data_IF_605213729842
#
_entry.id   IF_605213729842
#
_cell.length_a   1.000
_cell.length_b   1.000
_cell.length_c   1.000
_cell.angle_alpha   90.00
_cell.angle_beta   90.00
_cell.angle_gamma   90.00
#
_symmetry.space_group_name_H-M   'P 1'
#
loop_
_entity.id
_entity.type
_entity.pdbx_description
1 polymer ?
#
# COMPACT_ATOMS: atom_id res chain seq x y z
N UNK A 1 -8.90 -1.39 45.63
CA UNK A 1 -7.47 -0.56 45.32
C UNK A 1 -7.02 -0.90 46.37
N UNK A 2 -5.51 -1.60 46.33
CA UNK A 2 -4.65 -2.19 47.27
C UNK A 2 -4.23 -0.39 47.58
N UNK A 3 -3.71 -0.14 49.15
CA UNK A 3 -3.35 1.11 49.77
C UNK A 3 -1.83 1.69 48.57
N UNK A 4 -1.00 0.95 48.44
CA UNK A 4 -0.02 1.60 47.83
C UNK A 4 -0.41 1.69 46.06
N UNK A 5 -0.99 1.35 45.77
CA UNK A 5 -1.80 1.68 44.06
C UNK A 5 -2.12 2.96 44.33
N UNK A 6 -2.75 3.08 45.92
CA UNK A 6 -3.91 4.39 46.07
C UNK A 6 -2.58 6.34 46.39
N UNK A 7 -1.53 5.28 47.31
CA UNK A 7 -0.47 6.52 47.31
C UNK A 7 0.59 6.88 45.81
N UNK A 8 0.29 5.44 44.96
CA UNK A 8 1.09 5.86 43.39
C UNK A 8 0.10 6.57 43.06
N UNK A 9 -1.24 6.63 42.81
CA UNK A 9 -1.88 7.88 42.05
C UNK A 9 -1.75 9.19 43.01
N UNK A 10 -1.77 8.88 43.50
CA UNK A 10 -1.61 10.20 44.52
C UNK A 10 -0.27 10.72 44.02
N UNK A 11 0.95 10.17 44.19
CA UNK A 11 2.29 10.87 44.36
C UNK A 11 2.27 11.24 42.59
N UNK A 12 1.77 10.47 41.61
CA UNK A 12 1.75 10.74 40.11
C UNK A 12 1.32 11.74 39.84
N UNK A 13 -0.16 12.69 40.71
CA UNK A 13 -0.92 13.97 40.54
C UNK A 13 0.46 14.94 41.35
N UNK A 14 0.94 14.23 42.60
CA UNK A 14 2.05 15.37 42.99
C UNK A 14 3.23 16.41 42.10
N UNK A 15 3.50 15.00 41.69
CA UNK A 15 4.93 15.07 40.59
C UNK A 15 4.72 15.35 39.29
N UNK A 16 3.26 16.16 39.40
CA UNK A 16 3.21 16.68 37.44
C UNK A 16 3.67 16.33 36.53
N UNK A 17 4.53 17.41 36.33
CA UNK A 17 6.27 17.62 35.74
C UNK A 17 6.93 16.54 35.03
N UNK A 18 7.28 15.80 36.34
CA UNK A 18 7.84 14.75 35.98
C UNK A 18 6.97 13.05 35.30
N UNK A 19 5.99 13.17 35.97
CA UNK A 19 4.74 12.34 35.08
C UNK A 19 4.49 12.75 33.60
N UNK A 20 4.62 14.38 33.02
CA UNK A 20 4.42 14.76 32.06
C UNK A 20 5.09 14.09 31.05
N UNK A 21 7.24 14.00 31.44
CA UNK A 21 7.93 13.97 31.11
C UNK A 21 7.88 12.59 30.06
N UNK A 22 7.68 11.57 31.27
CA UNK A 22 7.37 10.03 31.61
C UNK A 22 6.20 9.85 30.13
N UNK A 23 5.57 10.42 30.35
CA UNK A 23 3.90 10.50 29.20
C UNK A 23 4.50 10.66 27.87
N UNK A 24 5.63 11.79 27.68
CA UNK A 24 5.75 12.58 26.63
C UNK A 24 7.14 11.52 25.67
N UNK A 25 7.41 10.74 26.63
CA UNK A 25 8.66 9.95 26.13
C UNK A 25 7.40 8.58 25.41
N UNK A 26 6.65 8.12 26.18
CA UNK A 26 5.69 6.86 25.73
C UNK A 26 5.40 7.55 24.91
N UNK A 27 4.87 8.95 24.56
CA UNK A 27 3.72 9.43 23.73
C UNK A 27 4.71 9.16 22.25
N UNK A 28 5.97 9.89 22.15
CA UNK A 28 7.00 9.71 20.78
C UNK A 28 6.68 8.81 20.51
N UNK A 29 7.09 7.71 21.83
CA UNK A 29 7.29 5.84 20.83
C UNK A 29 6.04 5.43 20.29
N UNK A 30 4.89 5.44 21.20
CA UNK A 30 3.71 5.15 20.70
C UNK A 30 3.41 5.98 19.45
N UNK A 31 3.46 7.08 19.35
CA UNK A 31 3.19 8.19 18.31
C UNK A 31 4.30 7.37 16.93
N UNK A 32 5.47 7.25 16.80
CA UNK A 32 6.39 6.38 16.17
C UNK A 32 6.00 5.39 15.51
N UNK A 33 5.57 4.47 16.14
CA UNK A 33 5.51 3.00 16.00
C UNK A 33 4.02 2.76 15.04
N UNK A 34 2.94 3.86 15.73
CA UNK A 34 1.54 4.33 15.10
C UNK A 34 1.88 4.78 13.36
N UNK A 35 2.67 6.16 14.00
CA UNK A 35 2.94 6.10 12.33
C UNK A 35 3.46 5.53 11.39
N UNK A 36 4.40 4.89 11.45
CA UNK A 36 5.15 3.48 10.49
C UNK A 36 4.24 2.75 10.22
N UNK A 37 3.55 2.04 10.72
CA UNK A 37 2.45 1.16 10.87
C UNK A 37 1.18 1.72 9.62
N UNK A 38 1.10 2.79 9.94
CA UNK A 38 -0.23 3.51 9.08
C UNK A 38 0.91 4.19 7.95
N UNK A 39 2.01 4.60 7.66
CA UNK A 39 2.43 4.70 6.41
C UNK A 39 2.41 3.61 5.78
N UNK A 40 2.88 2.12 6.08
CA UNK A 40 3.04 1.27 5.44
C UNK A 40 1.52 0.67 5.14
N UNK A 41 0.26 0.78 5.60
CA UNK A 41 -0.79 0.31 4.80
C UNK A 41 -0.99 1.52 3.99
N UNK A 42 -1.04 2.76 4.15
CA UNK A 42 -1.25 3.99 3.47
C UNK A 42 -0.20 3.76 2.32
N UNK A 43 0.56 3.37 2.06
CA UNK A 43 1.65 3.23 1.05
C UNK A 43 1.20 2.00 -0.14
N UNK A 44 0.63 0.78 0.97
CA UNK A 44 0.17 -0.15 0.37
C UNK A 44 -1.06 0.10 -0.66
N UNK A 45 -2.16 0.73 -0.35
CA UNK A 45 -3.35 1.58 -0.37
C UNK A 45 -3.14 2.33 -1.70
N UNK A 46 -2.15 3.35 -1.74
CA UNK A 46 -1.56 4.36 -2.88
C UNK A 46 -1.11 3.35 -4.21
N UNK A 47 -0.40 2.22 -3.84
CA UNK A 47 0.18 1.06 -4.88
C UNK A 47 -1.24 0.72 -5.65
N UNK A 48 -1.65 0.15 -4.47
CA UNK A 48 -3.34 -0.53 -5.22
C UNK A 48 -4.11 0.70 -5.96
N UNK A 49 -4.54 1.68 -5.46
CA UNK A 49 -4.98 2.92 -6.31
C UNK A 49 -4.32 3.50 -7.45
N UNK A 50 -3.02 3.36 -7.47
CA UNK A 50 -2.12 3.53 -9.02
C UNK A 50 -2.81 2.91 -9.70
N UNK A 51 -2.36 1.91 -9.75
CA UNK A 51 -2.62 0.45 -10.25
C UNK A 51 -4.24 0.25 -10.87
N UNK A 52 -5.18 0.67 -9.92
CA UNK A 52 -6.36 0.99 -10.94
C UNK A 52 -6.88 2.40 -11.55
N UNK A 53 -6.08 2.87 -11.56
CA UNK A 53 -5.62 4.46 -11.92
C UNK A 53 -5.08 4.14 -13.77
N UNK A 54 -3.89 3.58 -13.66
CA UNK A 54 -3.06 3.12 -14.48
C UNK A 54 -4.02 1.96 -15.41
N UNK A 55 -4.06 1.38 -15.21
CA UNK A 55 -4.52 -0.30 -15.95
C UNK A 55 -6.24 -0.63 -15.34
N UNK A 56 -6.75 0.10 -14.90
CA UNK A 56 -8.38 -0.04 -14.43
C UNK A 56 -8.30 -1.10 -13.13
N UNK A 57 -9.81 -1.17 -12.61
CA UNK A 57 -9.98 -1.99 -11.61
C UNK A 57 -10.56 -3.21 -11.88
N UNK A 58 -9.86 -4.01 -12.66
CA UNK A 58 -10.23 -5.46 -13.11
C UNK A 58 -9.64 -6.16 -12.16
N UNK A 59 -9.54 -7.67 -12.41
CA UNK A 59 -8.74 -8.74 -11.96
C UNK A 59 -8.45 -9.72 -13.45
N UNK A 60 -9.35 -9.74 -14.25
CA UNK A 60 -9.59 -10.57 -15.50
C UNK A 60 -10.71 -9.91 -16.43
N UNK A 61 -10.01 -9.81 -17.87
CA UNK A 61 -10.79 -9.27 -18.86
C UNK A 61 -11.09 -10.25 -19.91
N UNK A 62 -12.40 -10.80 -20.19
CA UNK A 62 -12.56 -11.49 -21.23
C UNK A 62 -12.83 -10.76 -22.66
N UNK A 63 -12.06 -11.08 -24.01
CA UNK A 63 -12.54 -10.20 -25.30
C UNK A 63 -13.32 -11.15 -25.87
N UNK A 64 -14.17 -10.92 -26.83
CA UNK A 64 -14.60 -10.70 -27.78
C UNK A 64 -15.75 -12.05 -26.98
N UNK A 65 -16.68 -11.61 -26.06
CA UNK A 65 -17.74 -12.78 -25.82
C UNK A 65 -18.90 -11.91 -26.41
N UNK A 66 -19.49 -13.74 -27.19
CA UNK A 66 -21.25 -13.44 -27.58
C UNK A 66 -21.91 -12.59 -26.42
N UNK A 67 -22.94 -11.85 -27.43
CA UNK A 67 -24.41 -11.16 -26.28
C UNK A 67 -24.23 -12.48 -25.44
N UNK A 68 -25.01 -13.68 -25.97
CA UNK A 68 -25.45 -14.67 -24.89
C UNK A 68 -24.89 -15.13 -23.68
N UNK A 69 -23.76 -15.09 -23.93
CA UNK A 69 -22.80 -15.20 -22.72
C UNK A 69 -22.46 -13.94 -21.84
N UNK A 70 -22.78 -13.17 -22.20
CA UNK A 70 -22.92 -12.14 -21.18
C UNK A 70 -23.45 -12.70 -19.69
N UNK A 71 -24.46 -13.17 -19.55
CA UNK A 71 -25.27 -13.94 -18.03
C UNK A 71 -24.38 -14.86 -17.45
N UNK A 72 -23.41 -15.32 -18.36
CA UNK A 72 -22.60 -15.99 -17.33
C UNK A 72 -21.41 -15.71 -16.10
N UNK A 73 -21.37 -14.19 -16.70
CA UNK A 73 -20.37 -13.29 -15.89
C UNK A 73 -21.22 -12.66 -14.84
N UNK A 74 -22.74 -12.26 -15.54
CA UNK A 74 -23.60 -11.51 -14.96
C UNK A 74 -23.77 -11.73 -13.37
N UNK A 75 -24.04 -13.34 -13.50
CA UNK A 75 -24.87 -14.12 -12.35
C UNK A 75 -23.80 -15.00 -11.76
N UNK A 76 -22.62 -14.77 -11.83
CA UNK A 76 -21.53 -15.86 -10.87
C UNK A 76 -21.22 -15.17 -9.49
N UNK A 77 -21.33 -16.17 -8.55
CA UNK A 77 -21.10 -15.68 -7.25
C UNK A 77 -19.19 -15.56 -6.65
N UNK A 78 -18.71 -15.72 -7.94
CA UNK A 78 -17.09 -15.53 -7.65
C UNK A 78 -17.06 -13.98 -8.11
N UNK A 79 -17.78 -13.21 -9.48
CA UNK A 79 -17.65 -12.25 -9.66
C UNK A 79 -18.32 -10.87 -8.79
N UNK A 80 -17.29 -9.95 -8.00
CA UNK A 80 -17.72 -8.99 -6.93
C UNK A 80 -18.54 -8.00 -8.13
N UNK A 81 -17.89 -7.37 -9.01
CA UNK A 81 -18.25 -6.54 -9.96
C UNK A 81 -17.53 -6.54 -11.47
N UNK A 82 -18.39 -6.07 -12.34
CA UNK A 82 -18.05 -6.22 -13.67
C UNK A 82 -18.53 -4.96 -14.34
N UNK A 83 -17.86 -5.05 -15.83
CA UNK A 83 -18.17 -4.35 -16.51
C UNK A 83 -17.87 -4.56 -18.11
N UNK A 84 -18.70 -3.52 -19.16
CA UNK A 84 -18.94 -4.67 -20.43
C UNK A 84 -18.27 -2.99 -21.04
N UNK A 85 -17.84 -3.38 -22.24
CA UNK A 85 -17.18 -2.76 -23.13
C UNK A 85 -17.24 -3.26 -24.65
N UNK A 86 -17.50 -2.17 -25.62
CA UNK A 86 -17.30 -3.23 -27.41
C UNK A 86 -16.60 -1.79 -27.95
N UNK A 87 -15.74 -2.51 -29.22
CA UNK A 87 -15.11 -1.89 -30.04
C UNK A 87 -15.98 -1.48 -31.40
N UNK A 88 -15.99 -0.33 -31.30
CA UNK A 88 -17.27 -0.13 -32.59
C UNK A 88 -16.36 0.10 -33.84
N UNK A 89 -15.37 0.74 -33.46
CA UNK A 89 -14.35 0.75 -34.81
C UNK A 89 -12.95 1.44 -35.07
N UNK A 90 -12.66 2.03 -36.23
CA UNK A 90 -12.04 3.23 -36.21
C UNK A 90 -11.99 4.24 -37.02
N UNK A 91 -12.03 5.17 -37.06
CA UNK A 91 -11.99 6.17 -38.10
C UNK A 91 -10.86 6.89 -38.33
N UNK A 92 -10.53 7.04 -39.86
CA UNK A 92 -9.73 8.46 -39.78
C UNK A 92 -9.76 9.41 -39.49
N UNK A 93 -8.92 10.43 -38.69
CA UNK A 93 -8.62 11.55 -38.22
C UNK A 93 -7.64 12.38 -39.11
N UNK A 94 -7.50 13.76 -39.31
CA UNK A 94 -6.55 14.50 -39.81
C UNK A 94 -5.17 14.65 -39.12
N UNK A 95 -4.88 13.67 -38.46
CA UNK A 95 -3.54 13.67 -37.52
C UNK A 95 -2.66 13.81 -38.00
N UNK A 96 -1.23 15.15 -37.38
CA UNK A 96 -0.35 15.23 -38.03
C UNK A 96 1.18 14.19 -37.53
N UNK A 97 0.04 13.29 -36.59
CA UNK A 97 1.06 12.35 -36.31
C UNK A 97 0.69 10.56 -37.47
N UNK A 98 1.89 10.89 -38.29
CA UNK A 98 1.86 9.60 -39.28
C UNK A 98 1.68 7.97 -38.81
N UNK A 99 1.61 8.03 -37.21
CA UNK A 99 1.86 6.82 -37.03
C UNK A 99 0.66 6.52 -36.29
N UNK A 100 -0.60 7.38 -35.95
CA UNK A 100 -1.38 7.52 -34.95
C UNK A 100 -2.48 8.35 -36.18
N UNK A 101 -3.05 7.88 -37.33
CA UNK A 101 -3.36 8.28 -37.88
C UNK A 101 -5.18 7.98 -37.94
N UNK A 102 -5.94 7.73 -36.37
CA UNK A 102 -6.72 7.32 -36.42
C UNK A 102 -7.80 7.65 -35.12
N UNK A 103 -8.87 7.40 -34.93
CA UNK A 103 -9.51 7.54 -33.93
C UNK A 103 -9.87 5.93 -33.50
N UNK A 104 -9.72 5.46 -32.66
CA UNK A 104 -10.34 4.24 -31.94
C UNK A 104 -11.63 4.44 -31.14
N UNK A 105 -12.76 3.79 -31.70
CA UNK A 105 -13.88 3.99 -30.49
C UNK A 105 -14.36 3.05 -29.88
N UNK A 106 -14.50 3.00 -28.75
CA UNK A 106 -15.11 2.59 -27.95
C UNK A 106 -16.58 2.73 -27.17
N UNK A 107 -17.40 2.03 -26.79
CA UNK A 107 -18.19 1.90 -25.98
C UNK A 107 -18.08 1.38 -25.03
N UNK A 108 -18.81 2.07 -23.87
CA UNK A 108 -18.78 1.65 -22.53
C UNK A 108 -20.37 1.60 -21.91
N UNK A 109 -20.20 0.35 -21.29
CA UNK A 109 -21.30 1.11 -19.80
C UNK A 109 -20.73 1.80 -18.53
N UNK A 110 -22.14 2.00 -17.65
CA UNK A 110 -21.82 3.13 -16.45
C UNK A 110 -20.69 2.51 -15.82
N UNK A 111 -20.17 0.95 -15.92
CA UNK A 111 -19.66 0.56 -14.71
C UNK A 111 -18.10 0.37 -15.54
N UNK A 112 -18.14 0.84 -16.41
CA UNK A 112 -16.81 0.93 -17.13
C UNK A 112 -16.17 2.57 -17.22
N UNK A 113 -17.05 3.52 -17.44
CA UNK A 113 -16.79 4.97 -16.87
C UNK A 113 -16.15 4.68 -15.83
N UNK A 114 -16.35 3.99 -14.67
CA UNK A 114 -15.84 4.76 -13.38
C UNK A 114 -14.97 3.23 -13.06
N UNK A 115 -14.51 2.33 -13.77
CA UNK A 115 -13.69 1.31 -13.79
C UNK A 115 -12.60 0.84 -14.31
N UNK A 116 -12.45 1.35 -15.64
CA UNK A 116 -11.28 1.55 -16.74
C UNK A 116 -10.78 3.17 -15.92
N UNK A 117 -9.47 2.76 -16.67
CA UNK A 117 -7.98 3.85 -16.26
C UNK A 117 -8.68 5.18 -17.26
N UNK A 118 -9.63 6.16 -17.26
CA UNK A 118 -10.07 7.18 -17.88
C UNK A 118 -10.53 7.92 -17.19
N UNK A 119 -9.98 9.01 -17.16
CA UNK A 119 -10.04 10.05 -15.90
C UNK A 119 -10.43 11.04 -17.22
N UNK A 120 -11.53 12.02 -16.66
CA UNK A 120 -12.04 13.03 -17.29
C UNK A 120 -11.42 14.68 -16.71
N UNK A 121 -10.71 15.45 -17.69
CA UNK A 121 -10.22 16.23 -17.29
C UNK A 121 -11.36 17.84 -17.47
N UNK A 122 -12.07 17.29 -18.75
CA UNK A 122 -12.92 18.70 -18.09
C UNK A 122 -14.18 17.85 -19.01
N UNK A 123 -15.65 18.58 -18.41
CA UNK A 123 -16.78 17.92 -19.18
C UNK A 123 -17.64 16.84 -18.36
N UNK A 124 -18.28 15.73 -19.64
CA UNK A 124 -18.65 14.67 -18.48
C UNK A 124 -19.12 13.70 -19.61
N UNK A 125 -19.48 12.61 -19.15
CA UNK A 125 -19.42 11.07 -19.46
C UNK A 125 -20.92 11.22 -20.64
N UNK A 126 -20.21 10.21 -21.44
CA UNK A 126 -21.46 10.26 -22.62
C UNK A 126 -22.54 9.43 -22.26
N UNK A 127 -24.42 10.32 -22.22
CA UNK A 127 -25.29 9.86 -21.58
C UNK A 127 -26.01 9.15 -22.98
N UNK A 128 -25.73 9.44 -24.12
CA UNK A 128 -26.01 8.53 -25.39
C UNK A 128 -25.23 8.41 -26.30
N UNK A 129 -25.65 7.25 -27.51
CA UNK A 129 -24.72 7.23 -28.49
C UNK A 129 -24.07 8.24 -29.51
N UNK A 130 -25.39 9.49 -29.38
CA UNK A 130 -24.27 10.43 -30.35
C UNK A 130 -23.23 11.74 -29.40
N UNK A 131 -23.17 10.97 -28.27
CA UNK A 131 -21.93 11.84 -27.20
C UNK A 131 -20.85 11.18 -27.58
N UNK A 132 -19.38 11.93 -27.38
CA UNK A 132 -18.37 10.93 -27.67
C UNK A 132 -17.36 12.03 -26.52
N UNK A 133 -16.82 11.57 -25.94
CA UNK A 133 -15.04 11.88 -25.02
C UNK A 133 -13.67 11.77 -25.78
N UNK A 134 -13.23 12.78 -26.20
CA UNK A 134 -12.03 12.64 -26.87
C UNK A 134 -10.70 12.95 -25.63
N UNK A 135 -9.74 12.39 -25.92
CA UNK A 135 -8.58 12.18 -25.22
C UNK A 135 -7.34 13.86 -25.69
N UNK A 136 -7.14 14.08 -24.59
CA UNK A 136 -6.22 15.07 -24.56
C UNK A 136 -5.22 15.52 -25.57
N UNK A 137 -4.54 14.17 -25.60
CA UNK A 137 -3.55 14.12 -26.54
C UNK A 137 -3.50 14.17 -27.83
N UNK A 138 -4.80 14.17 -28.23
CA UNK A 138 -5.09 13.58 -29.54
C UNK A 138 -4.79 15.81 -30.15
N UNK A 139 -4.74 16.57 -28.53
CA UNK A 139 -4.47 17.89 -29.55
C UNK A 139 -2.96 18.27 -29.43
N UNK A 140 -1.77 17.81 -28.43
CA UNK A 140 -0.45 17.78 -28.55
C UNK A 140 -0.20 17.31 -29.37
N UNK A 141 -0.24 15.82 -29.32
CA UNK A 141 0.01 15.17 -30.73
C UNK A 141 -0.45 14.66 -32.05
N UNK A 142 -2.01 14.66 -32.10
CA UNK A 142 -2.48 14.80 -33.54
C UNK A 142 -2.43 16.34 -34.19
N UNK A 143 -2.35 16.77 -33.45
CA UNK A 143 -2.34 18.61 -33.48
C UNK A 143 -3.95 18.64 -33.67
N UNK A 144 -5.11 18.01 -33.14
CA UNK A 144 -6.05 18.70 -33.80
C UNK A 144 -6.94 19.30 -32.29
N UNK A 145 -7.59 20.36 -32.85
CA UNK A 145 -7.63 20.98 -31.55
C UNK A 145 -8.98 21.09 -31.42
N UNK A 146 -9.79 19.79 -31.21
CA UNK A 146 -11.05 19.74 -30.89
C UNK A 146 -11.94 20.48 -29.34
N UNK A 147 -13.02 20.63 -29.28
CA UNK A 147 -13.48 21.71 -28.37
C UNK A 147 -14.68 20.80 -27.36
N UNK A 148 -15.12 21.44 -26.48
CA UNK A 148 -16.43 20.74 -26.35
C UNK A 148 -17.30 21.69 -26.29
N UNK A 149 -18.58 20.77 -27.06
CA UNK A 149 -19.31 20.83 -27.79
C UNK A 149 -19.35 21.00 -29.68
N UNK A 150 -18.13 20.72 -29.92
CA UNK A 150 -18.17 20.48 -31.30
C UNK A 150 -18.47 19.38 -31.99
N UNK A 151 -19.10 19.06 -32.72
CA UNK A 151 -20.03 18.43 -33.75
C UNK A 151 -18.87 17.63 -34.73
N UNK A 152 -18.75 16.49 -34.70
CA UNK A 152 -17.89 15.60 -35.47
C UNK A 152 -18.53 14.47 -36.07
N UNK A 153 -18.55 14.43 -37.47
CA UNK A 153 -18.56 12.84 -38.31
C UNK A 153 -17.69 12.21 -38.60
N UNK A 154 -17.65 11.45 -37.96
CA UNK A 154 -16.73 9.95 -38.34
C UNK A 154 -17.39 8.72 -39.25
N UNK A 155 -16.19 8.40 -40.24
CA UNK A 155 -16.57 7.44 -40.98
C UNK A 155 -15.67 5.90 -40.28
N UNK A 156 -16.78 5.04 -40.04
CA UNK A 156 -16.45 4.27 -39.14
C UNK A 156 -16.24 2.90 -39.73
N UNK A 157 -15.35 2.24 -39.38
CA UNK A 157 -14.71 1.37 -40.33
C UNK A 157 -13.72 0.23 -39.10
N UNK A 158 -13.12 -0.70 -40.30
CA UNK A 158 -11.97 -1.38 -39.56
C UNK A 158 -10.37 -1.07 -40.69
N UNK A 159 -9.48 -1.25 -39.96
CA UNK A 159 -8.19 -1.45 -40.76
C UNK A 159 -7.76 -2.99 -40.96
N UNK A 160 -7.47 -2.95 -41.69
CA UNK A 160 -6.84 -4.56 -42.61
C UNK A 160 -5.54 -4.44 -43.16
N UNK A 161 -4.63 -5.38 -42.53
CA UNK A 161 -3.20 -5.69 -43.21
C UNK A 161 -3.19 -6.77 -43.21
N UNK A 162 -2.46 -7.24 -44.58
CA UNK A 162 -2.52 -8.73 -45.31
C UNK A 162 -3.43 -9.64 -45.08
N UNK A 163 -4.79 -8.91 -45.52
CA UNK A 163 -6.01 -9.27 -45.70
C UNK A 163 -7.36 -9.74 -44.70
N UNK A 164 -6.44 -9.64 -43.38
CA UNK A 164 -6.85 -9.70 -41.86
C UNK A 164 -7.10 -8.71 -41.30
N UNK A 165 -8.30 -8.34 -40.69
CA UNK A 165 -8.64 -7.16 -39.83
C UNK A 165 -7.64 -7.51 -38.51
N UNK A 166 -7.23 -5.99 -38.19
CA UNK A 166 -6.22 -5.67 -37.14
C UNK A 166 -6.45 -4.90 -35.94
N UNK A 167 -6.11 -5.42 -34.77
CA UNK A 167 -6.84 -4.84 -33.81
C UNK A 167 -5.94 -3.67 -32.97
N UNK A 168 -6.13 -2.28 -32.06
CA UNK A 168 -5.16 -1.73 -31.51
C UNK A 168 -3.87 -1.87 -30.98
N UNK A 169 -3.82 -3.53 -30.66
CA UNK A 169 -2.28 -3.75 -30.62
C UNK A 169 -1.21 -3.74 -31.90
N UNK A 170 -2.26 -3.85 -32.83
CA UNK A 170 -1.36 -3.56 -33.74
C UNK A 170 -1.13 -2.37 -34.59
N UNK A 171 0.79 -1.60 -34.52
CA UNK A 171 1.08 -0.86 -34.99
C UNK A 171 0.93 -0.31 -35.90
N UNK A 172 0.20 0.91 -36.53
CA UNK A 172 0.46 1.27 -38.10
C UNK A 172 1.51 0.79 -38.73
N UNK A 173 0.90 0.34 -39.72
CA UNK A 173 1.56 0.13 -41.05
C UNK A 173 1.26 0.79 -42.28
N UNK A 174 2.26 1.13 -42.99
CA UNK A 174 2.04 1.86 -44.60
C UNK A 174 1.07 1.10 -45.84
N UNK A 175 0.75 -0.68 -45.36
CA UNK A 175 0.38 -1.11 -46.71
C UNK A 175 -0.94 -1.10 -45.94
N UNK A 176 -1.44 -0.95 -44.25
CA UNK A 176 -2.70 -1.53 -44.38
C UNK A 176 -3.75 -0.69 -44.99
N UNK A 177 -4.92 -1.10 -45.48
CA UNK A 177 -6.29 -0.60 -45.73
C UNK A 177 -6.89 -0.20 -44.88
N UNK A 178 -7.85 1.00 -45.01
CA UNK A 178 -8.71 1.16 -43.93
C UNK A 178 -10.04 1.25 -45.02
N UNK A 179 -11.16 0.31 -44.18
CA UNK A 179 -12.83 -0.21 -45.26
C UNK A 179 -13.30 0.77 -43.91
N UNK A 180 -14.14 2.03 -44.28
CA UNK A 180 -15.01 2.76 -44.11
C UNK A 180 -16.41 1.73 -43.88
N UNK A 181 -17.39 1.91 -43.10
CA UNK A 181 -18.55 0.36 -42.93
C UNK A 181 -19.83 1.81 -43.25
N UNK A 182 -19.62 3.19 -42.07
CA UNK A 182 -20.79 3.61 -41.99
C UNK A 182 -20.33 5.13 -41.63
N UNK A 183 -20.70 6.26 -41.70
CA UNK A 183 -20.73 7.58 -40.94
C UNK A 183 -21.88 7.77 -39.45
N UNK A 184 -21.00 8.22 -38.86
CA UNK A 184 -21.59 8.78 -37.95
C UNK A 184 -21.41 9.64 -36.97
N UNK A 185 -22.27 10.80 -36.60
CA UNK A 185 -22.07 12.09 -36.23
C UNK A 185 -22.07 11.65 -34.70
N UNK A 186 -21.27 12.83 -34.00
CA UNK A 186 -21.07 12.58 -32.67
C UNK A 186 -20.87 14.09 -31.98
N UNK A 187 -21.30 14.56 -30.70
CA UNK A 187 -21.28 15.66 -30.37
C UNK A 187 -20.15 15.55 -29.17
N UNK A 188 -18.92 16.40 -29.32
CA UNK A 188 -18.13 15.99 -27.80
C UNK A 188 -18.60 16.52 -26.99
N UNK A 189 -18.57 15.84 -25.88
CA UNK A 189 -19.19 16.28 -24.39
C UNK A 189 -17.89 16.08 -23.19
N UNK A 190 -16.95 15.63 -23.55
CA UNK A 190 -15.81 15.77 -22.43
C UNK A 190 -14.65 15.31 -23.20
N UNK A 191 -13.19 15.73 -22.47
CA UNK A 191 -12.32 15.45 -22.33
C UNK A 191 -11.32 14.62 -21.32
N UNK A 192 -11.08 13.60 -21.80
CA UNK A 192 -10.20 12.62 -21.07
C UNK A 192 -8.52 12.97 -21.17
N UNK A 193 -7.94 12.60 -19.78
CA UNK A 193 -6.32 11.96 -19.98
C UNK A 193 -6.34 11.05 -20.90
N UNK A 194 -4.76 10.66 -21.33
CA UNK A 194 -4.86 9.83 -22.10
C UNK A 194 -4.85 8.87 -21.57
N UNK A 195 -5.36 7.51 -21.96
CA UNK A 195 -6.25 6.27 -21.23
C UNK A 195 -4.77 6.12 -20.93
N UNK A 196 -5.19 4.88 -19.92
CA UNK A 196 -4.02 4.06 -19.43
C UNK A 196 -3.43 3.33 -20.67
N UNK A 197 -1.94 2.17 -20.47
CA UNK A 197 -1.56 1.56 -21.18
C UNK A 197 -2.56 0.16 -21.57
N UNK A 198 -2.80 -0.19 -20.86
CA UNK A 198 -3.85 -0.87 -20.73
C UNK A 198 -5.32 -1.11 -21.56
N UNK A 199 -5.27 0.61 -21.92
CA UNK A 199 -6.48 0.50 -23.14
C UNK A 199 -6.00 1.17 -24.37
N UNK A 200 -5.12 2.26 -24.01
CA UNK A 200 -4.42 2.76 -25.21
C UNK A 200 -2.55 2.89 -24.89
N UNK A 201 -2.14 1.55 -25.65
CA UNK A 201 -0.54 1.43 -25.36
C UNK A 201 0.09 2.38 -26.35
N UNK A 202 1.53 2.38 -26.50
CA UNK A 202 2.50 3.61 -26.79
C UNK A 202 2.25 3.13 -28.21
N UNK A 203 2.39 2.22 -28.78
CA UNK A 203 1.97 2.02 -30.08
C UNK A 203 1.08 1.96 -30.92
N UNK A 204 -0.47 2.08 -29.98
CA UNK A 204 -1.32 1.91 -30.64
C UNK A 204 -1.58 3.11 -31.78
N UNK A 205 -2.36 2.86 -33.27
CA UNK A 205 -2.58 3.54 -33.77
C UNK A 205 -3.78 4.58 -34.27
N UNK A 206 -4.52 4.54 -33.00
CA UNK A 206 -5.95 4.92 -32.89
C UNK A 206 -5.69 5.91 -31.64
N UNK A 207 -6.49 7.28 -31.65
CA UNK A 207 -6.49 7.87 -30.22
C UNK A 207 -8.03 7.37 -29.66
N UNK A 208 -8.08 7.01 -28.32
CA UNK A 208 -9.13 6.33 -28.07
C UNK A 208 -10.56 7.39 -27.66
N UNK A 209 -11.42 7.22 -28.54
CA UNK A 209 -12.75 7.84 -28.21
C UNK A 209 -13.43 7.16 -27.54
N UNK A 210 -14.17 7.69 -26.71
CA UNK A 210 -15.18 6.91 -26.07
C UNK A 210 -16.67 7.22 -25.88
N UNK A 211 -17.71 6.40 -25.97
CA UNK A 211 -19.14 6.56 -26.37
C UNK A 211 -19.96 5.76 -25.35
N UNK A 212 -21.46 5.63 -25.59
CA UNK A 212 -22.21 4.67 -24.52
C UNK A 212 -21.91 3.57 -24.82
N UNK A 213 -22.27 2.33 -24.81
CA UNK A 213 -22.34 1.11 -24.83
C UNK A 213 -22.80 0.85 -26.26
N UNK A 214 -22.38 -0.05 -27.33
CA UNK A 214 -23.42 -0.18 -28.29
C UNK A 214 -24.37 -1.25 -28.18
N UNK A 215 -25.34 -1.43 -27.95
CA UNK A 215 -26.67 -2.18 -27.42
C UNK A 215 -26.61 -3.13 -28.79
N UNK A 216 -26.54 -3.02 -29.82
CA UNK A 216 -26.66 -3.47 -30.75
C UNK A 216 -25.66 -4.31 -31.16
N UNK A 217 -24.21 -4.77 -30.86
CA UNK A 217 -23.37 -5.34 -31.34
C UNK A 217 -23.51 -6.72 -30.55
N UNK A 218 -23.00 -7.75 -31.42
CA UNK A 218 -23.19 -9.20 -31.25
C UNK A 218 -22.21 -9.84 -29.88
N UNK A 219 -20.93 -8.83 -30.14
CA UNK A 219 -19.46 -8.94 -29.23
C UNK A 219 -19.45 -8.20 -28.28
N UNK A 220 -18.57 -8.56 -27.13
CA UNK A 220 -18.37 -7.27 -26.20
C UNK A 220 -17.10 -7.77 -25.60
N UNK A 221 -16.35 -6.68 -24.75
CA UNK A 221 -15.58 -7.22 -23.99
C UNK A 221 -16.04 -7.51 -22.28
N UNK A 222 -15.75 -8.04 -21.73
CA UNK A 222 -16.24 -7.81 -20.12
C UNK A 222 -14.89 -8.08 -19.07
N UNK A 223 -14.69 -7.35 -18.53
CA UNK A 223 -14.00 -7.20 -17.65
C UNK A 223 -14.40 -7.47 -16.01
N UNK A 224 -14.03 -8.34 -15.30
CA UNK A 224 -14.69 -8.42 -14.30
C UNK A 224 -13.25 -8.65 -12.69
N UNK A 225 -14.07 -8.05 -11.73
CA UNK A 225 -13.27 -8.58 -10.53
C UNK A 225 -13.38 -9.33 -9.44
N UNK A 226 -12.79 -10.52 -9.37
CA UNK A 226 -13.23 -11.85 -8.55
C UNK A 226 -13.43 -10.96 -6.67
N UNK A 227 -14.03 -11.97 -6.24
CA UNK A 227 -14.42 -11.34 -4.73
C UNK A 227 -12.62 -11.78 -4.11
N UNK A 228 -12.66 -11.42 -2.90
CA UNK A 228 -11.11 -12.02 -2.29
C UNK A 228 -11.17 -13.41 -1.97
N UNK A 229 -12.61 -14.09 -1.92
CA UNK A 229 -12.65 -15.82 -1.86
C UNK A 229 -12.60 -16.78 -3.20
N UNK A 230 -12.71 -15.51 -4.43
CA UNK A 230 -12.64 -16.21 -5.40
C UNK A 230 -11.03 -15.82 -6.00
N UNK A 231 -9.74 -15.30 -5.68
CA UNK A 231 -8.96 -14.51 -5.85
C UNK A 231 -7.84 -15.83 -5.50
N UNK A 232 -8.57 -16.80 -4.57
CA UNK A 232 -7.54 -17.97 -3.97
C UNK A 232 -7.56 -19.02 -4.84
N UNK A 233 -8.75 -19.45 -5.70
CA UNK A 233 -9.02 -20.14 -6.81
C UNK A 233 -9.12 -19.65 -7.96
N UNK A 234 -8.40 -18.43 -8.05
CA UNK A 234 -7.86 -17.43 -9.60
C UNK A 234 -8.05 -18.32 -10.92
N UNK A 235 -7.33 -19.23 -10.77
CA UNK A 235 -6.66 -19.50 -12.20
C UNK A 235 -7.82 -20.98 -12.79
N UNK A 236 -8.23 -21.26 -12.02
CA UNK A 236 -9.29 -22.60 -12.03
C UNK A 236 -10.43 -21.87 -12.10
N UNK A 237 -11.07 -21.03 -11.46
CA UNK A 237 -12.35 -19.94 -11.86
C UNK A 237 -11.78 -19.43 -13.77
N UNK A 238 -10.97 -19.04 -13.85
CA UNK A 238 -10.55 -18.60 -15.09
C UNK A 238 -10.70 -19.37 -16.33
N UNK A 239 -10.21 -20.20 -16.60
CA UNK A 239 -9.97 -21.41 -16.78
C UNK A 239 -11.42 -22.55 -17.19
N UNK A 240 -12.17 -22.04 -16.26
CA UNK A 240 -13.86 -22.66 -16.32
C UNK A 240 -14.76 -21.96 -17.26
N UNK A 241 -14.03 -20.55 -17.26
CA UNK A 241 -14.60 -19.08 -18.50
C UNK A 241 -14.20 -19.51 -19.35
N UNK A 242 -13.27 -19.97 -19.88
CA UNK A 242 -12.24 -19.92 -21.10
C UNK A 242 -12.81 -21.69 -21.54
N UNK A 243 -13.18 -22.73 -20.54
CA UNK A 243 -13.29 -23.89 -21.15
C UNK A 243 -12.42 -24.92 -21.31
N UNK A 244 -11.02 -24.49 -20.95
CA UNK A 244 -9.30 -24.94 -20.39
C UNK A 244 -9.72 -26.05 -19.37
N UNK A 245 -8.56 -27.09 -19.60
CA UNK A 245 -8.13 -27.41 -18.38
C UNK A 245 -7.68 -26.96 -17.01
N UNK A 246 -8.87 -27.00 -16.25
CA UNK A 246 -8.76 -26.17 -14.85
C UNK A 246 -7.29 -26.33 -14.01
N UNK A 247 -7.33 -27.99 -14.06
CA UNK A 247 -6.39 -28.46 -13.07
C UNK A 247 -4.94 -28.15 -13.78
N UNK A 248 -4.79 -28.01 -15.13
CA UNK A 248 -3.53 -27.89 -15.77
C UNK A 248 -2.68 -26.30 -15.28
N UNK A 249 -4.12 -25.31 -15.70
CA UNK A 249 -3.79 -24.14 -15.77
C UNK A 249 -3.83 -23.58 -14.61
N UNK A 250 -4.23 -24.05 -13.49
CA UNK A 250 -4.13 -24.16 -12.08
C UNK A 250 -2.40 -24.10 -12.14
N UNK A 251 -1.67 -25.50 -12.01
CA UNK A 251 -0.40 -26.07 -11.81
C UNK A 251 0.27 -25.11 -12.77
N UNK A 252 0.03 -24.34 -14.04
CA UNK A 252 0.60 -23.90 -14.27
C UNK A 252 0.54 -22.49 -14.60
N UNK A 253 0.09 -22.15 -13.00
CA UNK A 253 -0.38 -20.34 -12.44
C UNK A 253 -1.03 -20.08 -13.77
N UNK A 254 -1.44 -20.16 -14.90
CA UNK A 254 -1.73 -19.05 -15.94
C UNK A 254 -0.52 -19.22 -17.03
N UNK A 255 0.09 -19.84 -16.54
CA UNK A 255 1.56 -19.76 -17.38
C UNK A 255 2.72 -18.96 -17.04
N UNK A 256 2.63 -18.53 -15.68
CA UNK A 256 3.30 -18.07 -14.65
C UNK A 256 4.61 -19.33 -14.52
N UNK A 257 4.68 -20.11 -14.29
CA UNK A 257 5.14 -21.40 -13.87
C UNK A 257 5.38 -22.33 -14.95
N UNK A 258 5.92 -22.27 -15.69
CA UNK A 258 5.88 -23.47 -17.00
C UNK A 258 7.67 -23.93 -16.73
N UNK A 259 7.72 -25.59 -16.25
CA UNK A 259 9.19 -25.97 -16.11
C UNK A 259 9.32 -26.35 -17.33
N UNK A 260 8.77 -26.92 -18.38
CA UNK A 260 9.44 -27.11 -19.59
C UNK A 260 8.92 -27.07 -20.50
N UNK A 261 9.31 -27.91 -21.76
CA UNK A 261 8.65 -27.59 -23.14
C UNK A 261 7.31 -28.44 -23.88
N UNK A 262 7.15 -29.37 -22.71
CA UNK A 262 5.88 -30.14 -23.25
C UNK A 262 5.20 -29.46 -22.50
N UNK A 263 5.59 -28.63 -21.39
CA UNK A 263 3.59 -27.89 -20.34
C UNK A 263 4.27 -26.67 -21.47
N UNK A 264 4.93 -25.93 -22.16
CA UNK A 264 4.63 -24.72 -23.03
C UNK A 264 3.71 -25.33 -24.11
N UNK A 265 4.25 -26.04 -24.73
CA UNK A 265 3.49 -27.05 -25.83
C UNK A 265 1.83 -27.00 -25.25
N UNK A 266 1.40 -27.69 -24.09
CA UNK A 266 0.60 -27.77 -23.74
C UNK A 266 -0.61 -26.99 -23.36
N UNK A 267 0.25 -25.64 -22.72
CA UNK A 267 -0.48 -24.43 -22.65
C UNK A 267 -1.15 -23.63 -23.42
N UNK A 268 -0.25 -23.87 -24.71
CA UNK A 268 -0.18 -23.19 -26.11
C UNK A 268 -1.70 -23.63 -26.60
N UNK A 269 -1.69 -25.17 -26.83
CA UNK A 269 -2.79 -26.07 -27.29
C UNK A 269 -4.13 -25.78 -26.33
N UNK A 270 -3.95 -25.57 -25.28
CA UNK A 270 -5.52 -25.04 -24.29
C UNK A 270 -5.34 -23.62 -24.58
N UNK A 271 -4.55 -22.87 -24.54
CA UNK A 271 -4.93 -21.46 -25.45
C UNK A 271 -6.03 -21.45 -26.74
N UNK A 272 -5.33 -22.13 -27.55
CA UNK A 272 -6.07 -22.31 -28.68
C UNK A 272 -7.13 -22.67 -28.83
N UNK A 273 -7.58 -23.42 -27.79
CA UNK A 273 -9.12 -23.98 -27.40
C UNK A 273 -9.68 -23.09 -26.40
N UNK A 274 -9.23 -22.31 -26.23
CA UNK A 274 -9.77 -21.04 -25.01
C UNK A 274 -10.94 -20.47 -25.92
N UNK A 275 -12.40 -20.63 -25.22
CA UNK A 275 -13.40 -20.11 -25.95
C UNK A 275 -13.26 -18.98 -26.09
N UNK A 276 -12.58 -17.79 -25.10
CA UNK A 276 -12.54 -16.05 -25.44
C UNK A 276 -10.83 -16.12 -25.36
N UNK A 277 -10.69 -15.05 -26.00
CA UNK A 277 -9.21 -14.13 -25.50
C UNK A 277 -9.12 -13.33 -23.88
N UNK A 278 -8.39 -13.56 -23.35
CA UNK A 278 -8.52 -12.81 -21.98
C UNK A 278 -7.20 -12.21 -22.01
N UNK A 279 -7.14 -11.07 -21.03
CA UNK A 279 -6.36 -10.11 -20.24
C UNK A 279 -6.03 -10.41 -18.94
N UNK A 280 -5.53 -10.22 -18.00
CA UNK A 280 -4.80 -10.31 -16.68
C UNK A 280 -4.79 -9.05 -16.19
N UNK A 281 -4.89 -8.18 -15.25
CA UNK A 281 -4.77 -7.31 -14.86
C UNK A 281 -3.27 -8.19 -13.33
N UNK A 282 -2.10 -8.39 -13.96
CA UNK A 282 -1.39 -9.32 -13.03
C UNK A 282 -0.72 -8.20 -11.52
N UNK A 283 -0.59 -6.88 -11.75
CA UNK A 283 0.01 -6.27 -10.69
C UNK A 283 -1.29 -5.48 -9.98
N UNK A 284 -2.35 -5.32 -10.29
CA UNK A 284 -3.54 -5.41 -9.37
C UNK A 284 -3.97 -6.32 -8.59
N UNK A 285 -3.76 -7.75 -9.03
CA UNK A 285 -3.90 -8.97 -8.12
C UNK A 285 -2.83 -9.32 -7.19
N UNK A 286 -1.41 -8.91 -7.62
CA UNK A 286 -0.20 -9.31 -6.78
C UNK A 286 -0.57 -8.32 -5.79
N UNK A 287 -0.79 -6.89 -5.82
CA UNK A 287 -0.70 -6.06 -4.85
C UNK A 287 -2.24 -6.31 -3.89
N UNK A 288 -3.50 -6.44 -4.35
CA UNK A 288 -4.58 -7.14 -3.68
C UNK A 288 -4.57 -8.25 -3.18
N UNK A 289 -3.84 -9.29 -3.84
CA UNK A 289 -3.81 -10.56 -3.20
C UNK A 289 -2.74 -11.36 -2.31
N UNK A 290 -1.95 -9.99 -2.09
CA UNK A 290 -1.22 -10.22 -1.29
C UNK A 290 -0.41 -11.82 -1.29
N UNK A 291 0.11 -11.93 -1.98
CA UNK A 291 1.02 -13.41 -1.72
C UNK A 291 2.63 -13.30 -1.70
N UNK A 292 2.73 -13.74 -0.61
CA UNK A 292 4.18 -13.57 0.10
C UNK A 292 5.32 -13.89 -1.11
N UNK A 293 4.85 -14.89 -1.92
CA UNK A 293 5.83 -15.40 -2.71
C UNK A 293 6.10 -14.22 -3.92
N UNK A 294 5.17 -13.33 -4.28
CA UNK A 294 6.22 -12.16 -4.75
C UNK A 294 6.95 -11.22 -4.24
N UNK A 295 8.11 -11.30 -5.02
CA UNK A 295 9.38 -10.42 -4.22
C UNK A 295 9.28 -8.89 -3.92
N UNK A 296 8.67 -7.96 -4.75
CA UNK A 296 8.48 -6.94 -4.39
C UNK A 296 7.32 -6.30 -2.75
N UNK A 297 6.59 -6.94 -2.99
CA UNK A 297 5.51 -6.88 -1.84
C UNK A 297 6.41 -7.13 -0.55
N UNK A 298 6.99 -8.49 -0.91
CA UNK A 298 8.16 -9.26 0.12
C UNK A 298 9.26 -8.22 0.60
N UNK A 299 10.09 -7.58 -0.63
CA UNK A 299 10.91 -6.63 -0.14
C UNK A 299 10.39 -5.56 0.50
N UNK A 300 9.17 -4.76 0.68
CA UNK A 300 8.40 -3.37 1.30
C UNK A 300 8.39 -4.26 3.00
N UNK A 301 7.71 -5.43 3.19
CA UNK A 301 7.30 -5.89 4.48
C UNK A 301 8.55 -6.03 5.26
N UNK A 302 9.33 -6.52 4.42
CA UNK A 302 10.61 -7.22 5.04
C UNK A 302 11.39 -5.45 5.54
N UNK A 303 11.53 -4.60 4.70
CA UNK A 303 12.10 -3.02 4.90
C UNK A 303 11.55 -2.71 6.48
N UNK A 304 9.97 -2.56 5.91
CA UNK A 304 9.20 -2.37 7.23
C UNK A 304 9.18 -2.82 8.24
N UNK A 305 9.51 -4.10 8.56
CA UNK A 305 9.85 -5.13 9.68
C UNK A 305 11.27 -4.68 9.96
N UNK A 306 12.62 -4.50 9.41
CA UNK A 306 13.34 -3.69 10.04
C UNK A 306 13.68 -2.97 10.77
N UNK A 307 12.71 -1.80 10.06
CA UNK A 307 12.99 -0.12 10.46
C UNK A 307 11.20 -0.34 12.09
N UNK A 308 10.62 -1.19 12.18
CA UNK A 308 9.96 -1.49 13.02
C UNK A 308 10.47 -1.98 14.48
N UNK A 309 11.80 -3.02 14.41
CA UNK A 309 12.55 -3.80 14.90
C UNK A 309 13.18 -2.37 15.48
N UNK A 310 14.21 -1.28 14.54
CA UNK A 310 14.91 -0.18 14.84
C UNK A 310 14.00 0.53 15.98
N UNK A 311 13.19 1.04 15.42
CA UNK A 311 11.93 1.79 16.16
C UNK A 311 11.74 1.47 17.70
N UNK A 312 11.42 0.20 17.39
CA UNK A 312 11.18 -0.67 18.91
C UNK A 312 12.08 -0.87 19.48
N UNK A 313 13.38 -0.66 19.67
CA UNK A 313 14.74 -1.18 20.09
C UNK A 313 14.89 0.33 20.87
N UNK A 314 14.97 1.19 20.05
CA UNK A 314 15.10 2.92 20.56
C UNK A 314 14.10 3.10 21.36
N UNK A 315 12.77 2.78 21.12
CA UNK A 315 11.61 2.79 22.15
C UNK A 315 11.52 2.67 23.45
N UNK A 316 12.82 1.47 23.49
CA UNK A 316 12.45 0.89 24.91
C UNK A 316 13.79 1.76 25.34
N UNK A 317 14.50 1.96 24.72
CA UNK A 317 15.79 2.81 25.37
C UNK A 317 15.02 4.28 25.97
N UNK A 318 14.34 5.15 24.78
CA UNK A 318 13.70 6.31 25.16
C UNK A 318 12.95 6.16 26.48
N UNK A 319 11.70 5.01 26.73
CA UNK A 319 10.94 4.93 27.86
C UNK A 319 11.98 4.63 28.98
N UNK A 320 12.91 3.91 28.80
CA UNK A 320 13.20 3.04 29.96
C UNK A 320 14.10 4.55 30.71
N UNK A 321 15.00 5.75 29.98
CA UNK A 321 15.34 6.38 30.36
C UNK A 321 14.34 7.37 31.15
N UNK A 322 13.54 7.47 30.78
CA UNK A 322 12.65 8.73 31.27
C UNK A 322 11.86 8.04 32.42
N UNK A 323 11.42 6.16 32.70
CA UNK A 323 11.18 5.91 33.54
C UNK A 323 12.61 5.79 35.08
N UNK A 324 13.82 5.91 34.51
CA UNK A 324 15.07 5.72 35.15
C UNK A 324 15.05 7.20 35.79
N UNK A 325 14.75 8.39 35.00
CA UNK A 325 14.87 9.93 35.79
C UNK A 325 13.83 9.85 37.21
N UNK A 326 12.59 9.42 36.62
CA UNK A 326 11.19 9.29 37.17
C UNK A 326 11.86 8.41 38.82
N UNK A 327 12.40 7.32 38.55
CA UNK A 327 12.55 6.50 39.87
C UNK A 327 13.77 6.73 40.28
N UNK A 328 14.78 7.04 40.12
CA UNK A 328 15.92 7.58 40.72
C UNK A 328 15.33 8.90 41.89
N UNK A 329 14.77 9.36 41.74
CA UNK A 329 14.17 10.78 42.66
C UNK A 329 13.21 9.95 43.38
N UNK A 330 12.45 8.58 43.54
CA UNK A 330 11.60 7.92 43.95
C UNK A 330 12.24 7.11 44.66
N UNK A 331 13.97 7.09 44.54
CA UNK A 331 14.57 5.80 45.35
C UNK A 331 14.63 6.02 46.87
N UNK A 332 13.93 7.46 47.59
CA UNK A 332 14.06 7.83 48.87
C UNK A 332 12.74 7.12 49.48
N UNK A 333 11.84 7.41 48.84
CA UNK A 333 10.37 7.14 49.21
C UNK A 333 9.73 5.72 49.07
N UNK A 334 11.19 4.71 48.06
CA UNK A 334 11.04 3.43 47.92
C UNK A 334 11.88 2.54 49.73
N UNK A 335 12.93 3.52 49.96
CA UNK A 335 13.64 2.75 51.01
C UNK A 335 12.53 3.09 52.38
N UNK A 336 12.37 4.31 52.34
CA UNK A 336 10.96 4.73 53.30
C UNK A 336 10.00 3.52 53.64
N UNK A 337 9.46 3.11 52.26
CA UNK A 337 8.61 2.35 52.26
C UNK A 337 9.11 0.99 52.65
N UNK A 338 10.06 0.71 52.89
CA UNK A 338 10.94 -0.84 52.72
C UNK A 338 11.21 -0.90 54.20
N UNK A 339 11.19 0.24 54.62
CA UNK A 339 12.19 0.41 56.23
C UNK A 339 10.37 0.34 57.60
N UNK A 340 9.35 0.54 56.51
CA UNK A 340 8.03 0.25 57.28
C UNK A 340 7.37 -1.27 56.81
N UNK A 341 8.46 -1.59 56.12
CA UNK A 341 8.26 -3.55 55.89
C UNK A 341 7.67 -4.22 54.71
N UNK A 342 7.70 -2.70 53.48
CA UNK A 342 7.09 -3.15 51.88
C UNK A 342 8.20 -4.09 51.62
N UNK A 343 7.49 -5.70 51.00
CA UNK A 343 8.57 -6.57 50.49
C UNK A 343 8.83 -5.77 49.35
N UNK A 344 10.18 -7.01 48.68
CA UNK A 344 10.55 -6.19 47.35
C UNK A 344 9.05 -6.94 46.03
N UNK A 345 8.46 -7.67 46.14
CA UNK A 345 7.36 -7.69 45.66
C UNK A 345 6.56 -6.82 45.66
N UNK A 346 6.08 -6.24 46.36
CA UNK A 346 5.23 -4.90 46.37
C UNK A 346 5.63 -3.68 45.79
N UNK A 347 7.01 -3.56 45.90
CA UNK A 347 7.81 -2.59 45.29
C UNK A 347 7.69 -2.60 43.99
N UNK A 348 8.09 -3.68 43.41
CA UNK A 348 8.15 -4.05 42.01
C UNK A 348 6.79 -3.89 41.58
N UNK A 349 5.78 -4.18 41.80
CA UNK A 349 3.88 -4.44 41.56
C UNK A 349 3.85 -2.94 41.53
N UNK A 350 4.51 -2.32 42.25
CA UNK A 350 3.88 -0.52 42.26
C UNK A 350 4.84 -0.18 41.29
N UNK A 351 6.01 -0.16 40.89
CA UNK A 351 6.67 0.19 39.73
C UNK A 351 5.46 -0.25 38.29
N UNK A 352 5.39 -1.10 38.04
CA UNK A 352 4.64 -1.95 37.10
C UNK A 352 3.12 -1.29 37.10
N UNK A 353 2.10 -0.92 38.02
CA UNK A 353 0.88 0.22 38.11
C UNK A 353 1.60 1.42 37.69
N UNK A 354 2.31 2.01 38.14
CA UNK A 354 3.00 3.13 37.93
C UNK A 354 2.87 3.20 36.37
N UNK A 355 3.66 2.36 35.39
CA UNK A 355 4.39 2.34 33.91
C UNK A 355 2.68 2.22 33.31
N UNK A 356 1.97 1.08 33.85
CA UNK A 356 0.51 0.87 33.16
C UNK A 356 0.12 2.12 33.47
N UNK A 357 -0.13 3.19 34.75
CA UNK A 357 -1.08 4.23 33.72
C UNK A 357 -0.48 5.61 33.15
N UNK A 358 0.72 5.40 33.39
CA UNK A 358 1.39 6.55 32.54
C UNK A 358 1.50 5.54 31.24
N UNK A 359 1.83 4.94 30.66
CA UNK A 359 1.68 3.43 29.76
C UNK A 359 0.34 3.60 28.96
N UNK A 360 -0.77 3.95 29.57
CA UNK A 360 -2.08 3.91 29.02
C UNK A 360 -2.39 5.58 28.42
N UNK A 361 -2.19 6.47 29.72
CA UNK A 361 -2.56 8.01 28.43
C UNK A 361 -1.09 8.28 27.68
N UNK A 362 0.25 7.81 27.59
CA UNK A 362 0.68 7.84 26.46
C UNK A 362 0.70 6.80 25.03
N UNK A 363 -0.18 5.70 25.36
CA UNK A 363 -0.90 4.84 24.24
C UNK A 363 -1.34 5.79 23.72
N UNK A 364 -2.69 6.20 24.36
CA UNK A 364 -3.83 7.23 23.94
C UNK A 364 -3.00 8.33 22.75
N UNK A 365 -2.71 9.07 23.53
CA UNK A 365 -1.86 9.84 23.17
C UNK A 365 -0.99 9.87 22.03
N UNK A 366 -0.29 8.86 21.90
CA UNK A 366 0.35 8.33 21.01
C UNK A 366 0.05 8.17 19.55
N UNK A 367 -1.11 7.34 19.71
CA UNK A 367 -2.19 6.78 18.73
C UNK A 367 -2.95 7.75 17.85
N UNK A 368 -3.08 8.71 18.85
CA UNK A 368 -3.55 9.81 18.29
C UNK A 368 -3.02 10.65 17.06
N UNK A 369 -1.43 11.17 17.76
CA UNK A 369 -0.32 11.98 17.11
C UNK A 369 0.19 10.94 16.39
N UNK A 370 -0.03 9.93 16.37
CA UNK A 370 0.77 8.97 15.28
C UNK A 370 -0.25 8.67 13.93
N UNK A 371 -1.12 8.54 14.12
CA UNK A 371 -2.11 8.36 13.12
C UNK A 371 -2.45 9.89 11.79
N UNK A 372 -1.99 11.16 13.51
CA UNK A 372 -2.66 12.47 13.06
C UNK A 372 -0.98 12.87 11.73
N UNK A 373 0.36 12.25 12.36
CA UNK A 373 1.71 12.56 12.00
C UNK A 373 1.33 11.82 10.65
N UNK A 374 1.17 10.35 10.10
CA UNK A 374 0.98 9.72 9.00
C UNK A 374 0.04 10.45 8.26
N UNK A 375 -1.17 10.93 8.12
CA UNK A 375 -2.39 11.58 7.48
C UNK A 375 -1.25 13.17 6.75
N UNK A 376 -0.67 14.05 8.10
CA UNK A 376 -0.17 15.11 7.25
C UNK A 376 1.15 14.96 6.67
N UNK A 377 1.65 13.80 6.85
CA UNK A 377 2.70 13.14 5.94
C UNK A 377 2.39 12.83 5.19
N UNK A 378 1.38 12.20 4.39
CA UNK A 378 0.73 11.88 3.27
C UNK A 378 0.65 13.27 2.05
N UNK A 379 -0.32 13.71 2.95
CA UNK A 379 -0.41 15.44 2.41
C UNK A 379 0.80 16.24 2.27
N UNK A 380 1.61 15.87 2.97
CA UNK A 380 2.89 16.58 2.31
C UNK A 380 3.38 16.26 1.26
N UNK A 381 3.63 14.79 0.84
CA UNK A 381 3.90 14.06 0.23
C UNK A 381 3.11 14.75 -1.30
N UNK A 382 1.66 14.41 -1.07
CA UNK A 382 1.16 14.52 -2.27
C UNK A 382 1.20 16.07 -2.47
N UNK A 383 1.46 17.25 -1.80
CA UNK A 383 1.91 18.65 -2.06
C UNK A 383 3.42 18.09 -3.35
N UNK A 384 4.23 17.82 -2.82
CA UNK A 384 4.88 17.90 -3.85
C UNK A 384 5.11 16.72 -5.08
N UNK A 385 4.67 15.82 -5.33
CA UNK A 385 4.08 15.24 -6.04
C UNK A 385 3.05 15.40 -7.08
N UNK A 386 2.35 16.50 -6.52
CA UNK A 386 1.30 16.96 -7.92
C UNK A 386 1.95 18.35 -8.42
N UNK A 387 3.01 18.60 -7.52
CA UNK A 387 4.06 19.50 -8.23
C UNK A 387 4.96 19.50 -9.37
N UNK A 388 4.93 18.25 -9.27
CA UNK A 388 6.17 17.23 -10.44
C UNK A 388 4.71 16.82 -11.37
N UNK A 389 4.67 17.75 -12.75
CA UNK A 389 3.83 17.06 -13.49
C UNK A 389 4.16 15.52 -14.53
N UNK A 390 5.12 15.01 -13.84
CA UNK A 390 5.84 13.50 -13.77
C UNK A 390 5.20 12.20 -13.18
N UNK A 391 4.58 12.44 -11.99
CA UNK A 391 3.46 11.23 -11.68
C UNK A 391 1.94 11.71 -11.16
N UNK A 392 0.62 11.11 -12.05
CA UNK A 392 -0.48 11.02 -11.37
C UNK A 392 -0.30 9.94 -10.09
N UNK A 393 0.57 9.68 -8.89
CA UNK A 393 0.48 9.10 -8.33
C UNK A 393 0.09 10.06 -7.09
N UNK A 394 -1.22 9.69 -6.99
CA UNK A 394 -1.93 10.26 -5.42
C UNK A 394 -1.65 9.23 -4.21
N UNK A 395 -0.89 9.70 -3.31
CA UNK A 395 -1.17 9.03 -2.37
C UNK A 395 -2.34 8.95 -1.11
N UNK A 396 -2.62 7.75 -0.59
CA UNK A 396 -4.04 7.82 -0.17
C UNK A 396 -3.30 7.36 1.23
N UNK A 397 -4.43 8.15 2.25
CA UNK A 397 -4.09 7.87 3.61
C UNK A 397 -5.25 6.86 3.72
N UNK A 398 -4.92 5.29 4.26
CA UNK A 398 -6.18 4.90 4.59
C UNK A 398 -5.75 4.55 6.37
N UNK A 399 -6.88 4.27 6.94
CA UNK A 399 -7.33 4.22 8.22
C UNK A 399 -7.32 2.09 8.13
N UNK A 400 -6.08 1.51 9.02
CA UNK A 400 -6.15 0.81 9.63
C UNK A 400 -6.71 0.33 10.79
N UNK A 401 -7.97 -0.59 11.16
CA UNK A 401 -7.77 -1.13 12.57
C UNK A 401 -6.81 -2.14 12.93
N UNK A 402 -6.46 -3.10 12.03
CA UNK A 402 -5.50 -3.91 12.26
C UNK A 402 -3.90 -3.00 12.57
N UNK A 403 -3.51 -2.20 12.06
CA UNK A 403 -2.57 -1.34 12.39
C UNK A 403 -2.37 -0.77 13.59
N UNK A 404 -4.00 -0.31 14.09
CA UNK A 404 -4.02 0.29 15.55
C UNK A 404 -3.85 -0.83 16.58
N UNK A 405 -4.08 -1.92 16.22
CA UNK A 405 -3.98 -2.91 17.01
C UNK A 405 -2.73 -3.64 17.29
N UNK A 406 -2.05 -3.90 16.27
CA UNK A 406 -0.81 -4.05 15.90
C UNK A 406 0.29 -2.88 17.20
N UNK A 407 -0.37 -1.83 17.04
CA UNK A 407 0.76 -0.58 17.24
C UNK A 407 0.25 -0.63 19.40
N UNK A 408 -0.82 -0.91 19.65
CA UNK A 408 -1.35 -1.33 20.96
C UNK A 408 -0.49 -1.87 21.54
N UNK A 409 -0.86 -3.83 20.77
CA UNK A 409 0.10 -4.62 21.03
C UNK A 409 1.80 -4.39 20.99
N UNK A 410 2.31 -3.81 20.02
CA UNK A 410 4.11 -3.49 20.14
C UNK A 410 3.87 -2.36 21.36
N UNK A 411 3.43 -1.65 21.59
CA UNK A 411 3.41 -0.86 22.79
C UNK A 411 3.32 -1.03 24.00
N UNK A 412 2.32 -1.90 24.25
CA UNK A 412 2.51 -2.69 25.21
C UNK A 412 4.21 -3.72 25.69
N UNK A 413 4.18 -4.25 24.68
CA UNK A 413 5.71 -4.95 24.59
C UNK A 413 6.74 -4.29 25.08
N UNK A 414 6.46 -2.86 24.59
CA UNK A 414 7.67 -2.07 24.82
C UNK A 414 7.39 -1.39 25.95
N UNK A 415 6.68 -0.80 26.62
CA UNK A 415 6.33 -0.55 27.89
C UNK A 415 6.69 -1.69 29.27
N UNK A 416 6.57 -2.88 28.77
CA UNK A 416 6.59 -3.75 30.19
C UNK A 416 8.05 -4.23 29.78
N UNK A 417 8.81 -4.07 28.56
CA UNK A 417 10.46 -4.42 28.64
C UNK A 417 10.80 -2.90 29.15
N UNK A 418 10.68 -2.03 28.94
CA UNK A 418 11.50 -0.91 29.30
C UNK A 418 11.18 -0.49 30.81
N UNK A 419 10.06 -0.89 31.35
CA UNK A 419 9.75 -0.89 32.97
C UNK A 419 10.40 -1.93 34.04
N UNK A 420 10.43 -3.43 32.96
CA UNK A 420 10.73 -4.70 33.90
C UNK A 420 12.40 -4.49 34.35
N UNK A 421 13.61 -3.92 33.70
CA UNK A 421 14.85 -3.57 34.24
C UNK A 421 14.87 -2.83 35.37
N UNK A 422 13.79 -1.64 35.45
CA UNK A 422 14.15 -0.81 36.53
C UNK A 422 13.12 -0.94 37.74
N UNK A 423 12.00 -1.85 37.26
CA UNK A 423 11.04 -2.57 38.34
C UNK A 423 12.43 -3.39 39.08
N UNK A 424 13.13 -4.48 38.74
CA UNK A 424 13.92 -5.32 39.17
C UNK A 424 15.19 -4.48 39.73
N UNK A 425 15.90 -3.40 38.85
CA UNK A 425 16.78 -2.44 39.94
C UNK A 425 15.59 -1.89 41.25
N UNK A 426 14.96 -1.23 41.36
CA UNK A 426 14.31 -0.65 42.64
C UNK A 426 14.01 -1.75 43.49
N UNK A 427 13.62 -2.70 43.08
CA UNK A 427 13.33 -3.59 43.98
C UNK A 427 13.94 -4.34 45.03
N UNK A 428 15.51 -4.00 44.71
CA UNK A 428 16.92 -4.14 45.16
C UNK A 428 17.36 -3.23 46.22
N UNK A 429 16.99 -2.20 46.04
CA UNK A 429 17.36 -1.12 46.47
C UNK A 429 17.20 -1.54 48.20
N UNK A 430 18.62 -1.32 49.39
CA UNK A 430 18.26 -1.13 50.60
C UNK A 430 17.58 0.12 51.30
N UNK A 431 17.14 -0.21 52.17
CA UNK A 431 17.00 1.05 53.12
C UNK A 431 17.38 2.15 53.41
N UNK A 432 19.31 1.53 53.69
CA UNK A 432 20.23 2.27 54.07
C UNK A 432 20.55 3.11 52.66
N UNK A 433 20.39 1.91 51.63
CA UNK A 433 21.30 2.78 50.49
C UNK A 433 20.63 4.24 49.94
N UNK A 434 18.83 3.92 50.19
CA UNK A 434 17.79 5.23 50.15
C UNK A 434 17.94 6.39 50.60
N UNK A 435 18.54 5.90 51.91
CA UNK A 435 18.08 6.99 53.34
C UNK A 435 19.62 8.41 52.82
N UNK A 436 20.93 7.29 52.68
CA UNK A 436 22.07 7.89 52.85
C UNK A 436 22.31 8.53 51.97
N UNK A 437 21.65 8.10 50.36
CA UNK A 437 21.88 9.48 49.14
C UNK A 437 23.20 8.91 48.50
N UNK A 438 23.53 8.00 49.02
CA UNK A 438 25.13 7.22 48.91
C UNK A 438 25.07 7.09 46.98
N UNK A 439 25.54 8.13 46.06
CA UNK A 439 26.14 7.60 45.00
C UNK A 439 27.49 7.05 45.21
N UNK A 440 27.70 5.96 46.34
CA UNK A 440 28.29 4.65 46.64
C UNK A 440 29.10 4.18 44.97
N UNK A 441 30.05 4.58 43.87
CA UNK A 441 30.10 4.05 42.61
C UNK A 441 30.99 3.01 43.24
N UNK A 442 29.76 1.81 43.23
CA UNK A 442 30.30 0.27 43.74
C UNK A 442 31.24 -0.25 42.46
N UNK A 443 32.41 0.24 43.27
CA UNK A 443 33.73 -0.21 42.06
C UNK A 443 33.37 -1.91 42.16
N UNK A 444 33.18 -2.04 40.76
CA UNK A 444 32.77 -3.84 40.45
C UNK A 444 34.26 -4.44 40.28
N UNK A 445 34.60 -5.13 41.53
CA UNK A 445 36.10 -5.90 41.91
C UNK A 445 36.04 -6.68 40.44
N UNK A 446 36.00 -6.01 39.36
CA UNK A 446 36.31 -6.78 38.33
C UNK A 446 37.79 -6.73 38.02
N UNK A 447 38.20 -8.02 38.33
CA UNK A 447 39.92 -7.86 37.69
C UNK A 447 40.36 -7.32 36.46
N UNK A 448 40.50 -5.95 36.96
CA UNK A 448 40.97 -4.85 35.81
C UNK A 448 42.43 -5.77 35.14
N UNK A 449 42.15 -6.00 33.82
CA UNK A 449 43.18 -6.44 33.16
C UNK A 449 43.93 -5.50 32.40
N UNK A 450 44.89 -5.06 33.10
CA UNK A 450 45.91 -3.91 32.47
C UNK A 450 46.32 -4.64 31.47
N UNK A 451 46.78 -4.26 30.43
CA UNK A 451 47.53 -3.96 29.11
C UNK A 451 49.07 -4.25 29.09
N UNK A 452 49.30 -5.60 29.47
CA UNK A 452 50.57 -5.84 29.89
C UNK A 452 52.29 -5.05 28.83
N UNK A 453 51.53 -4.12 27.81
CA UNK A 453 52.31 -3.21 26.98
C UNK A 453 52.59 -2.16 27.46
N UNK A 454 51.07 -1.27 28.41
CA UNK A 454 51.09 -0.30 28.69
C UNK A 454 51.98 -0.30 30.02
N UNK A 455 51.83 -1.49 31.02
CA UNK A 455 52.68 -1.20 31.86
C UNK A 455 54.34 -1.28 31.72
N UNK A 456 54.86 -2.06 30.41
CA UNK A 456 56.15 -2.39 29.99
C UNK A 456 56.61 -1.11 29.85
N UNK A 457 55.75 -0.08 28.69
CA UNK A 457 56.21 0.93 27.85
C UNK A 457 56.53 2.04 28.92
N UNK A 458 55.45 2.39 29.62
CA UNK A 458 55.02 3.52 30.71
C UNK A 458 55.17 3.16 31.93
N UNK A 459 55.86 2.03 32.26
CA UNK A 459 55.94 1.48 33.83
C UNK A 459 54.63 1.74 34.74
N UNK A 460 54.83 1.95 36.16
CA UNK A 460 54.01 1.86 37.21
C UNK A 460 52.65 3.42 37.04
N UNK A 461 53.29 4.00 36.04
CA UNK A 461 52.32 5.40 36.09
C UNK A 461 51.47 5.11 35.22
N UNK A 462 52.07 4.44 34.05
CA UNK A 462 50.76 3.82 32.75
C UNK A 462 50.00 2.54 33.56
N UNK A 463 50.13 2.12 34.60
CA UNK A 463 49.16 0.87 35.10
C UNK A 463 48.59 1.76 36.11
N UNK A 464 48.69 2.44 36.55
CA UNK A 464 47.79 3.41 37.26
C UNK A 464 46.94 4.63 36.36
N UNK A 465 47.44 4.97 34.82
CA UNK A 465 46.43 5.73 34.38
C UNK A 465 45.38 4.32 33.44
N UNK A 466 46.17 3.66 33.16
CA UNK A 466 45.11 2.53 32.21
C UNK A 466 44.00 1.88 33.25
N UNK A 467 43.82 1.89 34.91
CA UNK A 467 43.16 1.78 36.23
C UNK A 467 41.97 2.74 36.17
N UNK A 468 42.80 4.32 35.73
CA UNK A 468 41.69 5.09 35.59
C UNK A 468 40.43 5.35 34.44
N UNK A 469 40.76 4.60 33.94
CA UNK A 469 39.73 4.73 32.63
C UNK A 469 39.14 2.99 32.34
#
# INVERSE_FOLDING_TARGET
MNMINKLTSKNLKLNKKRSIVTIVGITLSVALITAVLSLVVSFRASIINFQKITDGNYHYGFLDVKKDDLSKFKNNRNIESYYVTNNIGYAKVDSKNENKPYAFIIGMDDNAFKNMSINLISGEYPKNENEIVIPSHLKTNGRLDYKIGDVITLDIGSRILNDEEVSQEVSYDSNEKFISKYSKTYKIVGISERPGYSVENYTAPGYTFITTLDNSSNIYNIYTRYTKKALNNQYKITANFLGIDSDFFDKVKGGYIISNESEQKKYIEELVKAKYEFVVNRDLIRYEYNNIEDGSMRAIYLVAFIVMIIINFTSVFCIKNSFDISITEKTKQYGMLRSIGATSKQIKKNVYYEAFILGVIGLVLGLVFGSLAAYILIHVINYYLCSSDMMQLSCIYKFSFLSILLSIFLSFITIYLSSRKIAKKTSKISPIEAIRGSDDIKIKRNKIKTNKLIKKIFGIGGDIADKKY
#
